data_IF_483334874218
#
_entry.id   IF_483334874218
#
_cell.length_a   1.000
_cell.length_b   1.000
_cell.length_c   1.000
_cell.angle_alpha   90.00
_cell.angle_beta   90.00
_cell.angle_gamma   90.00
#
_symmetry.space_group_name_H-M   'P 1'
#
loop_
_entity.id
_entity.type
_entity.pdbx_description
1 polymer ?
#
# COMPACT_ATOMS: atom_id res chain seq x y z
N UNK A 1 41.92 -13.36 11.43
CA UNK A 1 40.53 -13.96 11.54
C UNK A 1 39.82 -12.83 11.07
N UNK A 2 38.92 -12.36 10.31
CA UNK A 2 38.55 -11.37 9.23
C UNK A 2 37.09 -11.72 9.53
N UNK A 3 36.40 -10.34 10.84
CA UNK A 3 34.95 -10.52 11.47
C UNK A 3 34.08 -10.18 10.24
N UNK A 4 33.56 -11.76 10.13
CA UNK A 4 32.01 -11.65 9.18
C UNK A 4 31.45 -10.29 9.06
N UNK A 5 31.15 -9.53 8.36
CA UNK A 5 31.00 -8.66 8.91
C UNK A 5 29.17 -9.23 8.09
N UNK A 6 28.22 -9.93 8.28
CA UNK A 6 26.63 -10.14 8.48
C UNK A 6 25.98 -8.43 8.22
N UNK A 7 26.67 -7.79 7.51
CA UNK A 7 25.49 -6.73 7.11
C UNK A 7 24.28 -8.00 6.37
N UNK A 8 23.05 -7.24 6.88
CA UNK A 8 21.84 -7.89 6.03
C UNK A 8 22.02 -7.56 4.68
N UNK A 9 21.85 -8.37 3.61
CA UNK A 9 21.54 -8.14 2.75
C UNK A 9 20.35 -7.81 2.12
N UNK A 10 19.35 -6.93 2.57
CA UNK A 10 18.60 -5.83 1.95
C UNK A 10 19.02 -5.39 0.70
N UNK A 11 18.93 -6.03 0.00
CA UNK A 11 18.78 -6.33 -1.38
C UNK A 11 17.16 -5.73 -1.63
N UNK A 12 16.47 -4.63 -1.63
CA UNK A 12 15.90 -3.81 -2.20
C UNK A 12 15.04 -4.35 -3.57
N UNK A 13 13.88 -5.92 -3.24
CA UNK A 13 13.76 -6.11 -4.73
C UNK A 13 12.82 -5.17 -5.47
N UNK A 14 13.06 -4.29 -6.30
CA UNK A 14 12.51 -3.16 -6.79
C UNK A 14 11.34 -4.20 -7.60
N UNK A 15 9.86 -3.90 -7.56
CA UNK A 15 8.78 -4.56 -8.59
C UNK A 15 9.26 -4.16 -9.58
N UNK A 16 8.59 -5.16 -10.69
CA UNK A 16 8.69 -5.52 -11.82
C UNK A 16 7.81 -3.93 -12.26
N UNK A 17 8.25 -3.09 -13.63
CA UNK A 17 7.73 -2.00 -14.13
C UNK A 17 6.32 -2.19 -14.37
N UNK A 18 5.79 -3.25 -14.55
CA UNK A 18 4.70 -3.57 -14.94
C UNK A 18 3.55 -3.51 -13.60
N UNK A 19 4.22 -3.97 -12.73
CA UNK A 19 4.13 -4.09 -11.23
C UNK A 19 3.82 -2.49 -10.89
N UNK A 20 4.65 -1.79 -10.81
CA UNK A 20 5.17 -0.63 -10.68
C UNK A 20 3.77 0.40 -11.16
N UNK A 21 3.21 -0.07 -12.38
CA UNK A 21 1.92 0.98 -13.61
C UNK A 21 0.74 0.35 -12.56
N UNK A 22 0.73 -0.96 -12.21
CA UNK A 22 -0.71 -1.71 -11.28
C UNK A 22 -0.67 -0.88 -10.18
N UNK A 23 0.41 -1.03 -9.15
CA UNK A 23 0.48 -0.50 -7.92
C UNK A 23 0.09 0.89 -7.63
N UNK A 24 -0.15 2.09 -8.92
CA UNK A 24 0.13 3.31 -9.29
C UNK A 24 -1.66 3.73 -9.63
N UNK A 25 -1.87 2.58 -10.37
CA UNK A 25 -3.44 2.35 -10.94
C UNK A 25 -4.40 2.23 -9.05
N UNK A 26 -4.36 1.61 -8.78
CA UNK A 26 -4.43 0.91 -7.20
C UNK A 26 -4.57 2.21 -6.28
N UNK A 27 -3.46 2.99 -5.98
CA UNK A 27 -3.40 4.44 -5.73
C UNK A 27 -4.57 5.20 -5.96
N UNK A 28 -4.18 5.54 -7.32
CA UNK A 28 -5.33 6.30 -8.15
C UNK A 28 -6.73 5.80 -7.98
N UNK A 29 -7.17 4.54 -7.89
CA UNK A 29 -8.11 4.24 -7.53
C UNK A 29 -8.90 4.20 -6.54
N UNK A 30 -8.08 3.94 -5.31
CA UNK A 30 -8.58 4.26 -4.05
C UNK A 30 -8.93 5.85 -3.74
N UNK A 31 -7.96 6.82 -4.27
CA UNK A 31 -8.28 8.28 -4.28
C UNK A 31 -9.39 8.34 -4.92
N UNK A 32 -9.66 7.98 -6.36
CA UNK A 32 -11.10 8.23 -6.69
C UNK A 32 -12.57 7.37 -5.82
N UNK A 33 -12.34 6.23 -5.57
CA UNK A 33 -13.75 5.84 -4.52
C UNK A 33 -13.91 6.42 -3.27
N UNK A 34 -12.41 7.21 -2.98
CA UNK A 34 -12.68 7.74 -1.21
C UNK A 34 -13.90 9.11 -1.41
N UNK A 35 -12.76 9.95 -2.61
CA UNK A 35 -14.05 10.99 -3.11
C UNK A 35 -15.66 10.46 -3.57
N UNK A 36 -15.95 9.64 -3.68
CA UNK A 36 -17.19 9.05 -4.38
C UNK A 36 -17.76 8.63 -2.90
N UNK A 37 -17.09 7.56 -2.24
CA UNK A 37 -17.63 7.52 -0.69
C UNK A 37 -18.21 8.80 -0.17
N UNK A 38 -17.29 9.81 -0.06
CA UNK A 38 -17.66 11.25 0.70
C UNK A 38 -18.75 11.84 -0.15
N UNK A 39 -18.65 11.40 -1.18
CA UNK A 39 -19.99 12.11 -2.50
C UNK A 39 -21.21 11.70 -1.65
N UNK A 40 -21.08 10.48 -1.70
CA UNK A 40 -22.15 9.71 -1.39
C UNK A 40 -22.61 9.61 0.01
N UNK A 41 -21.66 9.93 0.95
CA UNK A 41 -21.85 10.35 2.38
C UNK A 41 -22.73 11.72 2.78
N UNK A 42 -22.19 12.20 2.01
CA UNK A 42 -22.86 13.89 2.04
C UNK A 42 -24.30 13.94 1.63
N UNK A 43 -24.81 12.71 0.42
CA UNK A 43 -25.64 12.95 0.18
C UNK A 43 -26.73 12.09 0.85
N UNK A 44 -26.29 11.59 2.02
CA UNK A 44 -26.85 10.43 2.79
C UNK A 44 -27.12 8.78 2.40
N UNK A 45 -26.24 8.44 1.21
CA UNK A 45 -26.15 7.39 0.96
C UNK A 45 -25.06 6.25 1.16
N UNK A 46 -24.29 6.88 2.63
CA UNK A 46 -23.28 6.08 2.48
C UNK A 46 -23.71 6.30 4.11
N UNK A 47 -23.67 5.35 5.15
CA UNK A 47 -23.53 5.97 6.63
C UNK A 47 -21.98 6.21 7.44
N UNK A 48 -20.94 6.24 6.79
CA UNK A 48 -19.50 6.49 7.37
C UNK A 48 -19.17 6.23 5.92
N UNK A 49 -18.15 8.04 5.92
CA UNK A 49 -16.60 8.02 5.07
C UNK A 49 -15.73 8.27 6.08
N UNK A 50 -14.94 7.00 5.83
CA UNK A 50 -13.62 6.57 6.56
C UNK A 50 -12.61 7.24 5.59
N UNK A 51 -11.58 8.34 5.76
CA UNK A 51 -11.13 8.60 3.89
C UNK A 51 -9.56 8.12 4.36
N UNK A 52 -8.97 7.70 3.38
CA UNK A 52 -7.38 7.41 3.70
C UNK A 52 -6.57 8.08 2.73
N UNK A 53 -7.18 9.56 2.46
CA UNK A 53 -6.55 10.55 1.59
C UNK A 53 -4.95 10.58 2.16
N UNK A 54 -4.31 10.41 1.08
CA UNK A 54 -2.56 11.05 1.71
C UNK A 54 -1.57 9.86 1.85
N UNK A 55 -2.40 8.61 2.52
CA UNK A 55 -2.13 7.32 3.08
C UNK A 55 -2.11 6.70 1.67
N UNK A 56 -2.77 6.31 0.71
CA UNK A 56 -2.54 5.40 -0.21
C UNK A 56 -1.51 4.94 -0.87
N UNK A 57 -0.43 5.88 -0.88
CA UNK A 57 1.14 4.99 -0.98
C UNK A 57 1.76 3.94 0.18
N UNK A 58 1.58 4.26 1.70
CA UNK A 58 1.45 3.62 2.41
C UNK A 58 0.73 2.35 2.31
N UNK A 59 -0.37 2.65 2.26
CA UNK A 59 -1.44 1.11 2.57
C UNK A 59 -0.70 0.10 1.20
N UNK A 60 -0.55 0.21 0.10
CA UNK A 60 -0.30 -0.11 -1.33
C UNK A 60 1.43 -0.85 -1.09
N UNK A 61 2.07 -0.16 -0.45
CA UNK A 61 3.63 -0.81 0.16
C UNK A 61 3.34 -1.41 1.16
N UNK A 62 2.62 -1.38 2.19
CA UNK A 62 2.26 -2.53 3.20
C UNK A 62 1.73 -4.07 2.41
N UNK A 63 1.18 -3.91 1.61
CA UNK A 63 0.32 -5.04 0.78
C UNK A 63 1.35 -5.73 0.13
N UNK A 64 2.50 -4.89 -0.50
CA UNK A 64 3.54 -5.23 -1.60
C UNK A 64 4.69 -5.48 -0.85
N UNK A 65 4.92 -5.52 0.45
CA UNK A 65 6.19 -5.29 1.02
C UNK A 65 6.41 -7.23 1.46
N UNK A 66 7.08 -8.02 1.13
CA UNK A 66 7.23 -9.50 1.86
C UNK A 66 6.77 -9.61 3.12
N UNK A 67 6.01 -9.66 3.79
CA UNK A 67 6.08 -9.66 4.85
C UNK A 67 6.26 -11.04 5.30
N UNK A 68 7.43 -11.97 5.06
CA UNK A 68 7.63 -12.73 5.38
C UNK A 68 6.59 -13.76 6.46
N UNK A 69 5.52 -14.03 6.43
CA UNK A 69 5.02 -15.39 7.11
C UNK A 69 4.94 -15.48 8.47
N UNK A 70 4.68 -14.37 9.07
CA UNK A 70 4.28 -14.04 10.91
C UNK A 70 3.43 -13.39 10.89
N UNK A 71 2.11 -13.45 10.81
CA UNK A 71 0.96 -12.62 11.49
C UNK A 71 -0.29 -13.78 11.80
N UNK A 72 0.17 -15.34 11.67
CA UNK A 72 -0.77 -15.85 12.16
C UNK A 72 0.50 -17.50 12.00
N UNK A 73 0.62 -17.89 13.54
CA UNK A 73 0.70 -18.82 13.80
C UNK A 73 0.87 -18.42 15.85
#
# INVERSE_FOLDING_TARGET
MKATTDEPDQTIQQPSGERMVELYRIMVLSRYLDERVWLLNRQGKAAIAASAQGHEAAQVACVEAPIHQRIIT
#
